data_IF_819762559471
#
_entry.id   IF_819762559471
#
_cell.length_a   1.000
_cell.length_b   1.000
_cell.length_c   1.000
_cell.angle_alpha   90.00
_cell.angle_beta   90.00
_cell.angle_gamma   90.00
#
_symmetry.space_group_name_H-M   'P 1'
#
loop_
_entity.id
_entity.type
_entity.pdbx_description
1 polymer ?
#
# COMPACT_ATOMS: atom_id res chain seq x y z
N UNK A 1 -1.34 6.21 -4.70
CA UNK A 1 -2.21 6.06 -3.91
C UNK A 1 -3.20 6.00 -4.24
N UNK A 2 -3.76 4.98 -4.81
CA UNK A 2 -5.51 4.78 -5.34
C UNK A 2 -6.39 4.25 -4.56
N UNK A 3 -7.73 4.57 -5.23
CA UNK A 3 -8.90 3.56 -4.55
C UNK A 3 -9.48 3.62 -5.91
N UNK A 4 -10.53 2.12 -6.07
CA UNK A 4 -11.32 2.06 -6.93
C UNK A 4 -12.69 2.49 -6.27
N UNK A 5 -13.30 3.62 -7.17
CA UNK A 5 -14.72 4.44 -6.71
C UNK A 5 -15.86 3.86 -7.67
N UNK A 6 -17.07 3.11 -7.09
CA UNK A 6 -17.98 3.04 -8.17
C UNK A 6 -18.80 5.01 -8.18
N UNK A 7 -18.56 4.83 -9.64
CA UNK A 7 -20.15 6.04 -9.54
C UNK A 7 -21.59 5.18 -9.80
N UNK A 8 -22.28 6.34 -9.75
CA UNK A 8 -23.61 5.90 -10.04
C UNK A 8 -24.51 7.09 -10.02
N UNK A 9 -24.99 6.64 -11.20
CA UNK A 9 -26.06 7.41 -11.97
C UNK A 9 -27.09 6.94 -12.30
N UNK A 10 -27.37 5.90 -11.32
CA UNK A 10 -28.63 5.07 -12.21
C UNK A 10 -30.29 5.49 -11.67
N UNK A 11 -29.92 6.80 -10.89
CA UNK A 11 -31.36 7.80 -10.45
C UNK A 11 -31.70 8.73 -11.86
N UNK A 12 -30.58 8.80 -12.64
CA UNK A 12 -30.95 9.77 -14.14
C UNK A 12 -32.18 8.74 -14.36
N UNK A 13 -33.40 10.17 -15.30
CA UNK A 13 -34.32 9.51 -16.30
C UNK A 13 -35.23 10.54 -17.14
N UNK A 14 -35.38 10.02 -18.28
CA UNK A 14 -36.19 10.64 -18.88
C UNK A 14 -37.40 10.36 -19.31
N UNK A 15 -38.87 12.12 -18.64
CA UNK A 15 -40.23 11.53 -18.60
C UNK A 15 -40.24 10.86 -19.96
N UNK A 16 -39.88 11.47 -20.92
CA UNK A 16 -40.74 10.59 -22.10
C UNK A 16 -40.09 9.70 -23.29
N UNK A 17 -38.80 9.19 -23.04
CA UNK A 17 -38.28 8.25 -23.72
C UNK A 17 -36.91 7.31 -22.63
N UNK A 18 -36.56 7.26 -23.03
CA UNK A 18 -35.01 6.65 -22.57
C UNK A 18 -33.97 6.98 -22.39
N UNK A 19 -32.83 6.66 -21.59
CA UNK A 19 -31.40 6.94 -21.55
C UNK A 19 -30.48 6.26 -22.28
N UNK A 20 -29.90 6.95 -23.25
CA UNK A 20 -29.26 6.13 -24.47
C UNK A 20 -27.32 6.18 -24.29
N UNK A 21 -27.15 7.05 -23.44
CA UNK A 21 -25.70 7.11 -22.77
C UNK A 21 -25.51 7.73 -21.82
N UNK A 22 -24.34 6.98 -20.96
CA UNK A 22 -23.66 8.01 -19.63
C UNK A 22 -22.35 8.41 -19.82
N UNK A 23 -22.21 9.41 -19.93
CA UNK A 23 -20.45 9.44 -19.90
C UNK A 23 -20.37 10.38 -18.34
N UNK A 24 -19.17 9.65 -18.12
CA UNK A 24 -18.17 10.25 -17.06
C UNK A 24 -16.64 10.86 -17.34
N UNK A 25 -16.84 12.23 -16.85
CA UNK A 25 -15.42 13.30 -17.25
C UNK A 25 -14.99 13.84 -16.21
N UNK A 26 -13.12 13.87 -15.63
CA UNK A 26 -12.79 14.41 -14.87
C UNK A 26 -11.93 15.79 -15.69
N UNK A 27 -13.09 16.97 -15.62
CA UNK A 27 -12.75 18.15 -16.63
C UNK A 27 -13.27 18.12 -17.83
N UNK A 28 -12.00 17.57 -18.74
CA UNK A 28 -12.12 17.02 -20.38
C UNK A 28 -11.79 15.59 -20.72
N UNK A 29 -11.08 15.15 -19.81
CA UNK A 29 -10.87 13.57 -19.97
C UNK A 29 -12.23 13.20 -19.56
N UNK A 30 -12.54 12.11 -20.50
CA UNK A 30 -13.75 10.88 -20.62
C UNK A 30 -13.02 9.73 -19.31
N UNK A 31 -13.42 9.69 -18.45
CA UNK A 31 -13.05 8.64 -17.48
C UNK A 31 -13.78 7.25 -17.46
N UNK A 32 -14.74 7.10 -17.56
CA UNK A 32 -15.60 5.76 -17.76
C UNK A 32 -17.04 5.93 -18.35
N UNK A 33 -17.69 5.52 -18.76
CA UNK A 33 -19.12 5.01 -19.65
C UNK A 33 -19.80 4.11 -18.94
N UNK A 34 -21.39 4.24 -18.56
CA UNK A 34 -22.25 3.54 -18.46
C UNK A 34 -22.79 3.90 -16.99
N UNK A 35 -23.70 3.50 -16.24
CA UNK A 35 -24.46 3.81 -15.06
C UNK A 35 -23.84 3.78 -13.68
N UNK A 36 -23.53 2.71 -14.19
CA UNK A 36 -22.62 2.62 -12.80
C UNK A 36 -21.08 1.51 -12.82
N UNK A 37 -19.93 2.56 -13.53
CA UNK A 37 -18.81 2.40 -13.67
C UNK A 37 -17.59 2.28 -12.52
N UNK A 38 -16.95 1.24 -12.13
CA UNK A 38 -15.98 1.50 -10.81
C UNK A 38 -14.57 2.10 -11.78
N UNK A 39 -13.89 3.37 -10.97
CA UNK A 39 -13.11 4.06 -11.94
C UNK A 39 -11.90 3.96 -10.68
N UNK A 40 -10.67 3.48 -11.11
CA UNK A 40 -9.57 3.73 -10.16
C UNK A 40 -8.67 5.61 -10.17
N UNK A 41 -9.02 6.13 -8.83
CA UNK A 41 -8.84 7.36 -8.95
C UNK A 41 -7.64 7.67 -7.70
N UNK A 42 -6.86 8.57 -7.98
CA UNK A 42 -5.38 8.83 -7.02
C UNK A 42 -6.06 9.32 -6.08
N UNK A 43 -4.89 9.49 -5.36
CA UNK A 43 -5.01 10.26 -4.04
C UNK A 43 -4.95 11.50 -4.20
N UNK A 44 -5.83 12.50 -3.68
CA UNK A 44 -6.41 14.00 -4.41
C UNK A 44 -7.95 14.19 -4.02
N UNK A 45 -7.98 15.80 -4.57
CA UNK A 45 -9.74 15.74 -4.62
C UNK A 45 -10.00 15.35 -6.48
N UNK A 46 -11.01 15.12 -6.39
CA UNK A 46 -11.38 14.89 -7.84
C UNK A 46 -12.78 15.05 -8.27
N UNK A 47 -12.79 16.17 -9.53
CA UNK A 47 -14.67 16.04 -9.54
C UNK A 47 -14.77 15.18 -10.49
N UNK A 48 -16.28 14.39 -10.34
CA UNK A 48 -16.63 13.84 -11.75
C UNK A 48 -17.79 14.10 -12.47
N UNK A 49 -17.85 14.43 -13.56
CA UNK A 49 -19.03 14.96 -14.17
C UNK A 49 -19.75 13.58 -14.88
N UNK A 50 -21.23 13.90 -14.84
CA UNK A 50 -22.00 12.92 -15.54
C UNK A 50 -22.25 13.67 -16.27
N UNK A 51 -22.20 13.08 -17.68
CA UNK A 51 -23.57 13.71 -18.97
C UNK A 51 -24.24 12.61 -19.38
N UNK A 52 -25.84 12.54 -19.24
CA UNK A 52 -26.68 11.63 -19.99
C UNK A 52 -27.33 12.47 -21.10
N UNK A 53 -27.42 10.90 -21.67
CA UNK A 53 -28.10 11.59 -23.05
C UNK A 53 -29.25 10.78 -23.44
N UNK A 54 -30.17 10.60 -23.74
CA UNK A 54 -31.77 10.52 -24.09
C UNK A 54 -31.79 9.84 -25.61
N UNK A 55 -32.64 9.23 -26.05
CA UNK A 55 -32.90 8.82 -27.56
C UNK A 55 -33.52 9.94 -28.49
N UNK A 56 -33.61 10.70 -27.76
CA UNK A 56 -34.04 12.46 -28.44
C UNK A 56 -32.69 13.30 -28.83
N UNK A 57 -31.81 12.58 -28.13
CA UNK A 57 -30.50 13.68 -28.00
C UNK A 57 -29.95 14.75 -27.09
N UNK A 58 -31.61 15.42 -26.39
CA UNK A 58 -31.35 15.96 -25.36
C UNK A 58 -30.41 15.17 -23.92
N UNK A 59 -29.47 16.26 -23.34
CA UNK A 59 -28.61 15.75 -22.47
C UNK A 59 -28.98 16.85 -21.00
N UNK A 60 -28.10 16.49 -20.05
CA UNK A 60 -28.40 16.76 -18.25
C UNK A 60 -27.01 16.18 -17.75
N UNK A 61 -26.41 17.15 -17.27
CA UNK A 61 -25.10 16.72 -16.50
C UNK A 61 -25.13 17.03 -14.65
N UNK A 62 -24.80 16.21 -14.04
CA UNK A 62 -23.92 16.60 -12.29
C UNK A 62 -22.77 16.39 -12.22
N UNK A 63 -22.09 17.02 -10.86
CA UNK A 63 -21.03 16.24 -10.71
C UNK A 63 -21.14 15.79 -9.14
N UNK A 64 -19.77 15.30 -9.26
CA UNK A 64 -19.43 14.33 -7.92
C UNK A 64 -18.11 14.93 -7.30
N UNK A 65 -18.01 15.47 -5.96
CA UNK A 65 -16.35 15.74 -5.62
C UNK A 65 -16.29 14.31 -4.73
N UNK A 66 -15.02 13.62 -4.95
CA UNK A 66 -14.69 12.28 -4.55
C UNK A 66 -12.77 12.99 -4.11
N UNK A 67 -13.09 12.64 -2.50
CA UNK A 67 -11.56 13.01 -2.20
C UNK A 67 -11.33 11.81 -1.57
N UNK A 68 -10.15 11.18 -2.18
CA UNK A 68 -9.59 10.13 -1.81
C UNK A 68 -8.14 10.33 -0.94
N UNK A 69 -8.32 10.08 0.44
CA UNK A 69 -7.06 10.56 1.21
C UNK A 69 -6.11 9.06 1.22
N UNK A 70 -4.65 9.43 1.45
CA UNK A 70 -3.85 8.35 2.01
C UNK A 70 -4.07 8.75 2.97
N UNK A 71 -3.95 7.44 3.81
CA UNK A 71 -4.35 6.70 5.13
C UNK A 71 -2.70 6.73 5.84
N UNK A 72 -2.12 7.67 6.25
CA UNK A 72 -0.96 7.23 6.86
C UNK A 72 -1.14 6.91 8.48
N UNK A 73 -0.75 6.04 8.60
CA UNK A 73 -0.94 5.60 9.86
C UNK A 73 0.38 6.21 11.12
N UNK A 74 0.10 6.01 11.90
CA UNK A 74 0.72 6.65 13.43
C UNK A 74 1.92 5.92 13.40
N UNK A 75 3.10 6.75 14.10
CA UNK A 75 4.11 6.03 14.55
C UNK A 75 4.00 4.89 15.51
N UNK A 76 4.75 4.14 15.29
CA UNK A 76 4.62 2.73 16.07
C UNK A 76 6.15 2.68 16.14
N UNK A 77 6.48 2.41 17.64
CA UNK A 77 7.76 2.13 18.31
C UNK A 77 7.60 0.83 19.39
N UNK A 78 8.32 -0.47 18.69
CA UNK A 78 8.48 -1.29 19.67
C UNK A 78 9.66 -1.79 20.47
N UNK A 79 9.98 -1.97 21.56
CA UNK A 79 11.82 -2.92 22.03
C UNK A 79 11.18 -4.88 22.15
N UNK A 80 10.43 -5.01 21.88
CA UNK A 80 9.57 -6.33 21.57
C UNK A 80 8.49 -6.69 21.72
N UNK A 81 7.58 -6.06 21.26
CA UNK A 81 6.18 -6.00 21.34
C UNK A 81 5.74 -6.22 19.62
N UNK A 82 4.78 -6.99 19.65
CA UNK A 82 3.90 -6.88 18.61
C UNK A 82 3.01 -6.15 17.93
N UNK A 83 3.00 -4.48 18.14
CA UNK A 83 2.23 -3.66 17.82
C UNK A 83 1.52 -3.63 16.69
N UNK A 84 -0.30 -4.05 16.23
CA UNK A 84 -0.57 -4.87 15.14
C UNK A 84 -1.74 -2.94 14.67
N UNK A 85 -1.45 -3.33 13.47
CA UNK A 85 -2.46 -2.14 12.87
C UNK A 85 -2.80 -3.11 11.20
N UNK A 86 -4.24 -2.65 11.66
CA UNK A 86 -5.11 -2.81 10.69
C UNK A 86 -4.47 -2.23 8.96
N UNK A 87 -4.81 -2.82 8.13
CA UNK A 87 -4.64 -1.86 6.63
C UNK A 87 -5.82 -2.37 6.08
N UNK A 88 -6.36 -1.80 5.22
CA UNK A 88 -7.39 -1.52 3.69
C UNK A 88 -6.93 -3.28 3.20
N UNK A 89 -7.59 -4.57 3.31
CA UNK A 89 -7.75 -5.49 2.95
C UNK A 89 -6.96 -5.66 0.95
N UNK A 90 -5.97 -5.95 1.32
CA UNK A 90 -5.15 -6.23 -0.45
C UNK A 90 -4.73 -7.54 -0.64
N UNK A 91 -5.52 -7.99 -2.19
CA UNK A 91 -5.20 -9.08 -2.56
C UNK A 91 -4.36 -8.85 -3.98
N UNK A 92 -4.59 -8.02 -4.92
CA UNK A 92 -3.18 -7.86 -5.76
C UNK A 92 -2.08 -7.28 -6.03
N UNK A 93 -1.54 -6.97 -6.36
CA UNK A 93 -0.23 -5.87 -6.72
C UNK A 93 -0.71 -4.87 -5.79
N UNK A 94 0.38 -4.01 -4.76
CA UNK A 94 0.09 -3.02 -4.02
C UNK A 94 1.27 -2.51 -4.08
N UNK A 95 1.82 -1.14 -3.18
CA UNK A 95 2.70 -1.00 -2.82
C UNK A 95 2.64 -0.25 -1.90
N UNK A 96 3.64 -0.90 -0.50
CA UNK A 96 3.50 0.06 0.93
C UNK A 96 4.61 0.73 0.81
N UNK A 97 4.30 2.09 1.60
CA UNK A 97 5.72 2.96 1.91
C UNK A 97 5.45 3.31 3.41
N UNK A 98 6.97 2.98 3.73
CA UNK A 98 6.68 3.81 5.31
C UNK A 98 8.03 4.88 5.55
N UNK A 99 8.46 5.01 6.36
CA UNK A 99 9.61 5.74 6.84
C UNK A 99 9.56 4.58 8.32
N UNK A 100 11.18 4.89 8.00
CA UNK A 100 11.46 3.88 9.64
C UNK A 100 12.70 3.88 10.00
N UNK A 101 13.28 4.27 11.44
CA UNK A 101 13.98 4.65 11.89
C UNK A 101 14.48 3.48 12.94
N UNK A 102 15.64 2.72 13.12
CA UNK A 102 16.87 1.99 13.91
C UNK A 102 16.75 2.70 15.08
N UNK A 103 16.71 2.76 16.52
CA UNK A 103 16.63 3.75 17.18
C UNK A 103 18.02 3.71 18.00
N UNK A 104 18.83 2.20 17.84
CA UNK A 104 20.03 1.40 17.62
C UNK A 104 20.62 0.71 16.81
N UNK A 105 22.07 0.60 17.43
CA UNK A 105 22.52 0.33 16.34
C UNK A 105 22.77 -1.59 16.48
N UNK A 106 23.14 -2.31 15.95
CA UNK A 106 22.82 -4.26 16.01
C UNK A 106 21.66 -4.46 16.45
N UNK A 107 20.82 -3.74 15.59
CA UNK A 107 19.49 -4.68 16.27
C UNK A 107 18.74 -5.84 15.58
N UNK A 108 17.86 -6.64 15.88
CA UNK A 108 17.46 -7.47 15.04
C UNK A 108 16.19 -6.94 15.04
N UNK A 109 15.63 -6.07 14.18
CA UNK A 109 14.22 -5.21 14.02
C UNK A 109 13.66 -5.52 12.80
N UNK A 110 12.55 -6.13 13.17
CA UNK A 110 11.94 -6.41 11.40
C UNK A 110 10.70 -5.49 11.36
N UNK A 111 10.16 -4.84 10.58
CA UNK A 111 9.02 -4.73 9.66
C UNK A 111 8.08 -5.27 8.70
N UNK A 112 7.19 -5.70 9.04
CA UNK A 112 6.34 -6.52 8.06
C UNK A 112 4.91 -6.28 8.24
N UNK A 113 4.48 -7.29 6.81
CA UNK A 113 2.72 -7.33 6.17
C UNK A 113 2.90 -8.70 6.76
N UNK A 114 1.16 -9.00 6.96
CA UNK A 114 0.63 -10.19 7.30
C UNK A 114 -0.65 -10.18 6.90
N UNK A 115 -1.20 -11.69 7.08
CA UNK A 115 -2.80 -11.78 6.79
C UNK A 115 -3.27 -11.96 8.18
N UNK A 116 -4.11 -11.43 8.85
CA UNK A 116 -4.94 -11.29 10.04
C UNK A 116 -3.72 -10.47 10.94
N UNK A 117 -3.94 -10.79 12.30
CA UNK A 117 -3.07 -10.44 13.56
C UNK A 117 -1.41 -11.12 12.91
N UNK A 118 -0.42 -10.32 13.00
CA UNK A 118 0.78 -10.61 12.86
C UNK A 118 1.90 -10.51 14.11
N UNK A 119 1.44 -11.80 15.11
CA UNK A 119 1.75 -11.58 16.46
C UNK A 119 3.36 -12.92 16.68
N UNK A 120 3.30 -13.17 15.83
CA UNK A 120 4.46 -14.25 15.48
C UNK A 120 5.35 -14.24 13.95
N UNK A 121 6.37 -14.64 14.14
CA UNK A 121 7.47 -14.34 13.42
C UNK A 121 7.34 -15.02 11.99
N UNK A 122 6.60 -15.92 12.36
CA UNK A 122 5.85 -17.15 10.79
C UNK A 122 4.93 -16.44 10.44
N UNK A 123 4.10 -15.53 11.07
CA UNK A 123 2.90 -14.76 10.47
C UNK A 123 2.75 -13.76 9.38
N UNK A 124 4.32 -12.89 9.39
CA UNK A 124 4.75 -11.87 8.40
C UNK A 124 4.74 -12.77 6.88
N UNK A 125 4.21 -12.04 6.40
CA UNK A 125 4.26 -12.77 4.56
C UNK A 125 5.76 -12.16 3.96
N UNK A 126 5.89 -10.95 4.18
CA UNK A 126 6.69 -9.29 3.50
C UNK A 126 7.30 -8.94 5.00
N UNK A 127 8.85 -9.46 4.99
CA UNK A 127 9.55 -8.42 6.21
C UNK A 127 11.01 -7.72 5.52
N UNK A 128 10.95 -6.73 5.95
CA UNK A 128 12.46 -5.77 6.25
C UNK A 128 13.08 -5.72 7.36
N UNK A 129 13.75 -5.94 7.75
CA UNK A 129 14.78 -6.15 8.53
C UNK A 129 15.95 -5.15 8.62
N UNK A 130 16.22 -4.51 9.77
CA UNK A 130 17.32 -3.56 10.54
C UNK A 130 18.26 -5.11 11.26
N UNK A 131 19.19 -5.83 10.61
CA UNK A 131 19.99 -6.84 10.84
C UNK A 131 21.37 -6.37 12.40
N UNK A 132 21.61 -6.97 12.58
CA UNK A 132 22.54 -7.32 14.22
C UNK A 132 24.01 -6.79 13.42
N UNK A 133 24.14 -7.08 12.42
CA UNK A 133 25.67 -6.29 11.37
C UNK A 133 25.59 -4.81 10.80
N UNK A 134 24.41 -4.41 11.11
CA UNK A 134 24.20 -2.68 10.79
C UNK A 134 23.67 -2.81 9.32
N UNK A 135 23.01 -3.86 9.00
CA UNK A 135 22.54 -3.82 7.25
C UNK A 135 20.89 -3.84 7.27
N UNK A 136 20.33 -3.19 6.37
CA UNK A 136 19.01 -3.44 5.87
C UNK A 136 19.12 -4.78 4.97
N UNK A 137 17.87 -5.90 5.34
CA UNK A 137 17.82 -7.13 4.53
C UNK A 137 16.56 -7.30 4.84
N UNK A 138 15.82 -8.47 3.92
CA UNK A 138 14.82 -8.96 3.92
C UNK A 138 14.43 -10.56 3.31
N UNK A 139 13.39 -10.80 3.42
CA UNK A 139 13.08 -12.34 3.88
C UNK A 139 12.70 -12.91 2.49
N UNK A 140 13.56 -13.47 2.01
CA UNK A 140 13.11 -14.32 1.06
C UNK A 140 13.10 -16.11 0.92
N UNK A 141 12.05 -16.16 1.07
CA UNK A 141 11.44 -17.67 1.50
C UNK A 141 11.88 -17.90 3.03
N UNK A 142 12.57 -18.98 3.25
CA UNK A 142 13.08 -19.02 4.33
C UNK A 142 14.83 -18.49 4.98
N UNK A 143 15.04 -17.05 4.55
CA UNK A 143 16.23 -16.94 4.84
C UNK A 143 16.05 -15.70 4.63
N UNK A 144 16.60 -14.57 5.37
CA UNK A 144 17.04 -13.15 4.97
C UNK A 144 18.10 -13.11 3.95
N UNK A 145 18.18 -12.26 3.01
CA UNK A 145 19.37 -11.82 1.54
C UNK A 145 18.72 -10.39 1.39
N UNK A 146 19.49 -9.75 0.47
CA UNK A 146 19.45 -8.57 -0.10
C UNK A 146 19.78 -8.58 -1.38
N UNK A 147 19.99 -7.88 -2.53
CA UNK A 147 20.79 -7.90 -3.60
C UNK A 147 21.42 -6.87 -3.72
N UNK A 148 21.22 -5.87 -2.77
CA UNK A 148 22.42 -4.66 -2.23
C UNK A 148 22.80 -4.36 -1.36
N UNK A 149 23.97 -4.11 -0.64
CA UNK A 149 24.33 -3.81 0.50
C UNK A 149 23.92 -2.06 0.68
N UNK A 150 23.15 -2.24 2.20
CA UNK A 150 22.52 -1.04 2.49
C UNK A 150 22.81 -1.08 4.06
N UNK A 151 23.90 0.10 4.49
CA UNK A 151 23.86 0.04 5.65
C UNK A 151 23.49 1.57 6.33
N UNK A 152 23.14 0.44 7.76
CA UNK A 152 22.24 1.50 8.57
C UNK A 152 22.73 2.34 9.64
N UNK A 153 22.71 3.46 10.16
CA UNK A 153 22.72 4.58 11.05
C UNK A 153 21.86 4.48 12.15
N UNK A 154 22.49 3.97 13.32
CA UNK A 154 21.39 4.23 14.48
C UNK A 154 20.55 5.78 14.47
N UNK A 155 19.40 6.21 14.80
CA UNK A 155 18.60 7.23 14.55
C UNK A 155 18.28 8.15 13.20
N UNK A 156 18.66 7.59 12.72
CA UNK A 156 18.57 7.60 10.82
C UNK A 156 17.40 7.21 10.04
N UNK A 157 17.12 8.22 9.12
CA UNK A 157 15.20 8.14 8.91
C UNK A 157 15.50 7.04 7.32
N UNK A 158 15.12 6.24 7.25
CA UNK A 158 15.24 5.72 5.81
C UNK A 158 13.33 5.21 5.30
N UNK A 159 13.22 5.74 4.10
CA UNK A 159 12.33 5.42 3.62
C UNK A 159 12.23 4.19 2.80
N UNK A 160 11.27 3.57 3.17
CA UNK A 160 11.21 1.93 2.45
C UNK A 160 9.72 2.03 1.49
N UNK A 161 10.31 1.73 0.24
CA UNK A 161 8.91 1.39 -0.68
C UNK A 161 9.21 -0.41 -1.49
N UNK A 162 7.86 -0.46 -0.80
CA UNK A 162 8.02 -2.00 -0.67
C UNK A 162 6.33 -2.49 -1.73
N UNK A 163 7.14 -3.40 -2.82
CA UNK A 163 5.67 -3.44 -4.29
C UNK A 163 5.84 -5.16 -4.14
N UNK A 164 4.65 -5.22 -3.48
CA UNK A 164 3.71 -6.77 -2.98
C UNK A 164 2.99 -7.19 -4.07
N UNK A 165 3.29 -8.34 -4.48
CA UNK A 165 2.25 -8.96 -5.47
C UNK A 165 1.89 -10.31 -4.89
N UNK A 166 0.46 -10.46 -4.34
CA UNK A 166 0.18 -11.26 -3.12
C UNK A 166 -0.55 -12.43 -3.65
N UNK A 167 -0.83 -12.20 -4.98
CA UNK A 167 -1.36 -13.41 -6.14
C UNK A 167 -0.03 -14.27 -6.60
N UNK A 168 0.91 -13.44 -6.70
CA UNK A 168 2.28 -14.78 -6.74
C UNK A 168 3.39 -14.72 -5.45
N UNK A 169 2.88 -14.72 -4.37
CA UNK A 169 3.66 -14.47 -2.95
C UNK A 169 5.30 -14.25 -3.46
N UNK A 170 5.04 -12.88 -3.85
CA UNK A 170 6.55 -11.99 -4.33
C UNK A 170 5.85 -10.39 -3.60
N UNK A 171 7.11 -10.31 -3.63
CA UNK A 171 7.53 -8.53 -3.31
C UNK A 171 9.12 -8.07 -3.90
N UNK A 172 9.29 -6.33 -3.85
CA UNK A 172 10.32 -6.06 -4.17
C UNK A 172 10.35 -5.02 -3.44
N UNK A 173 12.06 -4.78 -2.59
CA UNK A 173 11.86 -3.76 -1.66
C UNK A 173 12.77 -3.12 -1.95
N UNK A 174 12.59 -1.45 -1.94
CA UNK A 174 13.38 -0.37 -2.13
C UNK A 174 13.63 0.64 -1.14
N UNK A 175 15.10 0.71 -0.55
CA UNK A 175 15.30 1.92 0.19
C UNK A 175 16.06 3.28 -0.13
N UNK A 176 15.37 3.99 0.46
CA UNK A 176 15.96 5.54 0.54
C UNK A 176 17.04 6.13 1.45
N UNK A 177 18.20 5.82 2.00
CA UNK A 177 18.17 5.97 2.64
C UNK A 177 18.57 7.48 3.25
N UNK A 178 19.01 8.14 3.95
CA UNK A 178 18.98 9.90 4.48
C UNK A 178 19.62 10.63 3.40
N UNK A 179 19.30 11.54 2.47
CA UNK A 179 20.04 12.11 1.66
C UNK A 179 20.65 11.56 0.18
N UNK A 180 20.41 10.41 0.18
CA UNK A 180 20.79 9.36 -0.68
C UNK A 180 19.57 9.53 -1.66
N UNK A 181 19.85 8.73 -2.95
CA UNK A 181 18.81 8.30 -4.04
C UNK A 181 18.17 6.91 -3.29
N UNK A 182 17.41 6.58 -4.09
CA UNK A 182 16.27 5.26 -3.51
C UNK A 182 17.65 3.85 -4.33
N UNK A 183 17.35 2.70 -3.46
CA UNK A 183 18.38 2.00 -3.98
C UNK A 183 17.41 0.76 -3.90
N UNK A 184 17.39 -0.23 -4.69
CA UNK A 184 16.36 -1.69 -5.37
C UNK A 184 17.25 -2.35 -4.15
N UNK A 185 17.16 -2.61 -2.88
CA UNK A 185 17.54 -3.53 -2.20
C UNK A 185 16.90 -4.98 -2.42
N UNK A 186 16.39 -5.28 -2.84
CA UNK A 186 15.41 -6.64 -3.69
C UNK A 186 14.63 -6.78 -4.51
N UNK A 187 14.92 -7.71 -5.99
CA UNK A 187 13.67 -7.77 -6.40
C UNK A 187 12.81 -9.06 -6.72
N UNK A 188 11.93 -9.47 -6.64
CA UNK A 188 10.79 -10.38 -6.76
C UNK A 188 11.02 -11.56 -5.70
N UNK A 189 11.47 -11.37 -4.46
CA UNK A 189 11.53 -12.09 -3.50
C UNK A 189 10.30 -13.36 -2.91
N UNK A 190 10.46 -14.18 -2.71
CA UNK A 190 9.14 -14.46 -2.13
C UNK A 190 9.38 -14.53 -1.08
N UNK A 191 7.97 -14.21 -0.86
CA UNK A 191 6.78 -14.46 0.86
C UNK A 191 7.52 -15.24 1.55
N UNK A 192 7.25 -15.00 2.91
CA UNK A 192 7.94 -16.02 3.94
C UNK A 192 7.47 -17.42 3.97
N UNK A 193 8.15 -18.10 4.09
CA UNK A 193 7.84 -19.80 3.32
C UNK A 193 6.52 -20.59 4.00
N UNK A 194 6.53 -19.79 4.97
CA UNK A 194 4.81 -20.39 5.80
C UNK A 194 3.21 -19.18 5.33
N UNK A 195 3.94 -18.39 4.68
CA UNK A 195 2.96 -17.71 4.19
C UNK A 195 2.61 -17.75 2.54
N UNK A 196 2.68 -18.95 2.09
CA UNK A 196 2.99 -19.11 0.79
C UNK A 196 1.45 -19.47 0.20
N UNK A 197 0.17 -19.73 1.21
CA UNK A 197 -0.77 -19.57 0.89
C UNK A 197 -1.82 -18.48 1.17
N UNK A 198 -1.43 -17.53 1.64
CA UNK A 198 -2.39 -16.34 2.66
C UNK A 198 -2.94 -15.87 0.44
N UNK A 199 -3.99 -15.31 0.42
CA UNK A 199 -4.74 -14.96 -0.30
C UNK A 199 -4.91 -13.55 -0.33
N UNK A 200 -4.38 -12.77 1.04
CA UNK A 200 -4.99 -11.46 1.22
C UNK A 200 -3.71 -11.03 2.41
N UNK A 201 -3.52 -9.28 2.68
CA UNK A 201 -2.92 -8.83 3.41
C UNK A 201 -3.40 -7.63 4.06
N UNK A 202 -4.29 -7.67 5.03
CA UNK A 202 -4.72 -6.73 5.71
C UNK A 202 -4.15 -6.22 7.40
N UNK A 203 -3.06 -6.13 7.48
CA UNK A 203 -2.37 -5.80 8.80
C UNK A 203 -0.83 -5.70 8.67
N UNK A 204 0.23 -4.53 9.04
CA UNK A 204 1.19 -4.27 9.57
C UNK A 204 1.62 -4.88 11.05
N UNK A 205 3.03 -4.85 11.38
CA UNK A 205 3.31 -4.81 12.25
C UNK A 205 4.96 -4.59 12.81
N UNK A 206 5.47 -4.41 13.75
CA UNK A 206 7.11 -4.41 13.93
C UNK A 206 7.40 -5.17 15.23
N UNK A 207 8.52 -5.84 15.18
CA UNK A 207 9.40 -6.17 16.29
C UNK A 207 10.86 -5.89 16.65
N UNK A 208 11.17 -6.08 17.36
CA UNK A 208 12.71 -5.34 17.89
C UNK A 208 13.09 -7.24 18.34
N UNK A 209 13.25 -8.24 17.61
CA UNK A 209 13.50 -9.51 18.05
C UNK A 209 15.01 -10.17 18.91
N UNK A 210 15.54 -9.35 19.61
CA UNK A 210 16.99 -9.72 19.84
C UNK A 210 16.70 -8.81 21.25
N UNK A 211 15.59 -7.77 21.35
CA UNK A 211 15.83 -7.05 22.48
C UNK A 211 17.05 -5.97 23.12
N UNK A 212 17.25 -5.87 21.80
CA UNK A 212 18.21 -4.92 22.30
C UNK A 212 17.13 -3.83 20.98
N UNK A 213 17.29 -2.23 21.75
CA UNK A 213 17.25 -1.12 21.28
C UNK A 213 15.28 -1.07 20.85
N UNK A 214 15.31 -0.22 20.14
CA UNK A 214 13.86 -0.13 19.48
C UNK A 214 13.82 0.41 18.11
N UNK A 215 12.82 0.02 17.10
CA UNK A 215 12.58 0.58 15.76
C UNK A 215 11.38 1.52 15.49
N UNK A 216 11.31 2.37 14.65
CA UNK A 216 10.29 3.31 15.03
C UNK A 216 9.75 3.39 13.80
N UNK A 217 8.85 2.96 13.51
CA UNK A 217 7.62 2.79 11.78
C UNK A 217 7.01 3.91 11.99
N UNK A 218 6.72 5.08 10.89
CA UNK A 218 5.89 6.33 10.71
C UNK A 218 5.75 6.45 9.21
N UNK A 219 4.34 7.20 9.07
CA UNK A 219 4.33 7.55 7.98
C UNK A 219 3.87 6.31 6.61
N UNK A 220 3.17 5.35 7.21
CA UNK A 220 2.72 3.89 6.26
C UNK A 220 1.82 4.49 5.44
N UNK A 221 1.99 3.78 4.36
CA UNK A 221 0.87 4.36 3.56
C UNK A 221 0.95 3.32 2.08
N UNK A 222 -0.50 3.27 1.65
CA UNK A 222 -0.73 1.90 0.90
C UNK A 222 -1.24 2.82 -0.83
N UNK A 223 -0.48 2.35 -1.89
CA UNK A 223 -0.62 2.04 -2.99
C UNK A 223 -1.26 1.65 -3.51
N UNK A 224 -2.01 1.59 -4.84
CA UNK A 224 -2.75 0.29 -5.97
C UNK A 224 -2.36 0.44 -7.15
#
# INVERSE_FOLDING_TARGET
GSATVTLDGDDSYDSDGSIASYVWTEGVTQIATGATPNVSMDVGVHTADLTVTDDDDATDDDSVAITVVSRTLTSSTSPYTWPNSVLPTQTGTFTCEFDAVPNTSGIDAVTGLSSGIGDWWTDLACIVRFNTSNRIDVRNGSSYAADATVAYTASATYHVRMVVNVSNHTYSVYVTPPGQSEITLASGYAFRTEQQSITSIDHWTLNAGNSVGTHTVSSLTLTE
#
